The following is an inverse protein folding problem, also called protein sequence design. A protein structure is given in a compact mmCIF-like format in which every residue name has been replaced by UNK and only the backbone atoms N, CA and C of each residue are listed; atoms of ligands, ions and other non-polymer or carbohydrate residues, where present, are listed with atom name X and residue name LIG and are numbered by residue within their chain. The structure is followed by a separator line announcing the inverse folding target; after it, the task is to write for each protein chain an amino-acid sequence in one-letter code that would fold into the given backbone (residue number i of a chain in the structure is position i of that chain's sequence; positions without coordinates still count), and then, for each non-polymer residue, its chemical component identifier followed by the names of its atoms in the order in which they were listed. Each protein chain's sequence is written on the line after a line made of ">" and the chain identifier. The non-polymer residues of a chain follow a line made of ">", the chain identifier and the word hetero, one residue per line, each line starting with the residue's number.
data_IF_601167062238
#
_entry.id   IF_601167062238
#
_cell.length_a   1.000
_cell.length_b   1.000
_cell.length_c   1.000
_cell.angle_alpha   90.00
_cell.angle_beta   90.00
_cell.angle_gamma   90.00
#
_symmetry.space_group_name_H-M   'P 1'
#
loop_
_entity.id
_entity.type
_entity.pdbx_description
1 polymer ?
#
# COMPACT_ATOMS: atom_id res chain seq x y z
N UNK A 1 -11.84 -21.24 -18.57
CA UNK A 1 -11.77 -20.03 -18.59
C UNK A 1 -12.87 -19.61 -18.95
N UNK A 2 -13.66 -18.76 -18.61
CA UNK A 2 -15.08 -18.24 -19.07
C UNK A 2 -14.62 -17.02 -20.14
N UNK A 3 -15.19 -16.93 -21.31
CA UNK A 3 -14.77 -15.94 -21.90
C UNK A 3 -15.98 -15.57 -23.29
N UNK A 4 -16.75 -14.23 -23.08
CA UNK A 4 -17.83 -13.85 -24.28
C UNK A 4 -17.03 -13.68 -25.42
N UNK A 5 -17.38 -15.10 -26.42
CA UNK A 5 -17.17 -14.90 -27.76
C UNK A 5 -17.36 -13.26 -29.03
N UNK A 6 -18.57 -12.87 -27.91
CA UNK A 6 -19.08 -11.70 -29.02
C UNK A 6 -19.11 -10.45 -28.00
N UNK A 7 -19.04 -9.20 -28.60
CA UNK A 7 -18.81 -7.55 -27.58
C UNK A 7 -19.67 -7.47 -26.61
N UNK A 8 -20.04 -7.30 -25.98
CA UNK A 8 -21.03 -6.59 -25.50
C UNK A 8 -21.58 -4.89 -26.12
N UNK A 9 -20.65 -4.65 -27.23
CA UNK A 9 -20.49 -3.57 -27.99
C UNK A 9 -21.98 -3.85 -29.59
N UNK A 10 -21.71 -4.59 -29.95
CA UNK A 10 -22.77 -4.96 -31.41
C UNK A 10 -23.57 -6.32 -30.93
N UNK A 11 -24.75 -6.32 -30.74
CA UNK A 11 -26.07 -7.40 -31.02
C UNK A 11 -25.82 -8.23 -31.94
N UNK A 12 -25.69 -9.52 -31.65
CA UNK A 12 -25.50 -10.59 -32.75
C UNK A 12 -24.65 -11.21 -32.08
N UNK A 13 -24.24 -12.10 -33.03
CA UNK A 13 -23.08 -13.13 -33.42
C UNK A 13 -22.16 -12.53 -34.51
N UNK A 14 -20.53 -12.35 -33.62
CA UNK A 14 -20.03 -12.36 -34.86
C UNK A 14 -19.98 -13.16 -36.35
N UNK A 15 -19.78 -12.47 -37.52
CA UNK A 15 -19.75 -13.07 -38.43
C UNK A 15 -18.45 -14.17 -38.63
N UNK A 16 -18.74 -15.48 -39.21
CA UNK A 16 -17.60 -16.56 -39.03
C UNK A 16 -17.35 -17.33 -38.16
N UNK A 17 -18.33 -16.47 -36.74
CA UNK A 17 -17.74 -17.22 -35.44
C UNK A 17 -18.66 -17.96 -34.65
N UNK A 18 -19.48 -19.15 -35.49
CA UNK A 18 -20.89 -19.57 -34.85
C UNK A 18 -20.77 -20.40 -35.18
N UNK A 19 -19.53 -21.53 -35.20
CA UNK A 19 -18.88 -22.95 -35.44
C UNK A 19 -18.39 -23.01 -33.72
N UNK A 20 -18.86 -24.22 -33.31
CA UNK A 20 -17.81 -25.37 -32.16
C UNK A 20 -17.49 -24.49 -30.99
N UNK A 21 -16.58 -24.26 -30.59
CA UNK A 21 -16.17 -23.30 -29.11
C UNK A 21 -17.07 -22.09 -28.93
N UNK A 22 -17.68 -21.29 -29.86
CA UNK A 22 -17.93 -20.12 -29.82
C UNK A 22 -19.48 -20.35 -29.71
N UNK A 23 -20.41 -21.16 -30.41
CA UNK A 23 -21.36 -21.67 -29.78
C UNK A 23 -21.14 -22.87 -28.18
N UNK A 24 -20.53 -23.00 -27.66
CA UNK A 24 -20.70 -23.70 -26.36
C UNK A 24 -20.42 -22.64 -25.66
N UNK A 25 -19.81 -21.93 -25.75
CA UNK A 25 -19.25 -20.47 -24.71
C UNK A 25 -20.70 -19.83 -24.67
N UNK A 26 -21.34 -19.36 -25.59
CA UNK A 26 -22.58 -18.80 -25.72
C UNK A 26 -23.81 -19.34 -24.99
N UNK A 27 -23.61 -20.77 -25.13
CA UNK A 27 -24.57 -21.78 -24.06
C UNK A 27 -24.23 -21.44 -23.03
N UNK A 28 -23.19 -22.00 -22.63
CA UNK A 28 -22.74 -22.00 -20.98
C UNK A 28 -22.49 -20.92 -20.63
N UNK A 29 -22.60 -19.18 -21.39
CA UNK A 29 -22.64 -17.92 -20.68
C UNK A 29 -24.23 -17.46 -20.56
N UNK A 30 -25.35 -18.04 -21.07
CA UNK A 30 -26.81 -17.98 -21.21
C UNK A 30 -27.11 -18.71 -19.80
N UNK A 31 -26.44 -19.91 -18.74
CA UNK A 31 -27.05 -20.34 -18.24
C UNK A 31 -26.25 -19.02 -16.57
N UNK A 32 -27.31 -19.11 -15.81
CA UNK A 32 -27.00 -18.18 -14.34
C UNK A 32 -25.88 -18.60 -13.83
N UNK A 33 -25.45 -19.92 -13.41
CA UNK A 33 -24.23 -19.77 -13.04
C UNK A 33 -23.06 -19.89 -14.17
N UNK A 34 -23.12 -19.86 -15.33
CA UNK A 34 -21.95 -19.16 -16.31
C UNK A 34 -21.94 -17.45 -15.99
N UNK A 35 -23.26 -17.33 -16.18
CA UNK A 35 -22.83 -15.73 -16.08
C UNK A 35 -22.38 -15.16 -14.81
N UNK A 36 -22.74 -15.39 -13.63
CA UNK A 36 -22.25 -15.34 -12.32
C UNK A 36 -20.47 -15.54 -11.98
N UNK A 37 -20.00 -16.67 -12.77
CA UNK A 37 -18.87 -17.04 -12.80
C UNK A 37 -17.86 -16.13 -13.76
N UNK A 38 -18.65 -15.50 -14.75
CA UNK A 38 -18.12 -14.66 -15.79
C UNK A 38 -17.80 -13.23 -14.88
N UNK A 39 -19.07 -13.04 -13.80
CA UNK A 39 -19.29 -11.65 -13.13
C UNK A 39 -17.78 -12.02 -11.95
N UNK A 40 -17.59 -13.16 -11.71
CA UNK A 40 -16.97 -13.24 -10.64
C UNK A 40 -15.48 -13.11 -11.22
N UNK A 41 -15.33 -13.38 -12.58
CA UNK A 41 -14.10 -13.65 -12.88
C UNK A 41 -13.45 -11.75 -13.16
N UNK A 42 -14.69 -11.05 -13.61
CA UNK A 42 -14.58 -9.53 -13.94
C UNK A 42 -13.97 -8.67 -12.83
N UNK A 43 -14.59 -9.08 -11.35
CA UNK A 43 -13.84 -8.82 -10.29
C UNK A 43 -12.40 -8.81 -9.77
N UNK A 44 -12.16 -10.16 -10.64
CA UNK A 44 -11.32 -10.60 -9.58
C UNK A 44 -9.77 -10.24 -11.26
N UNK A 45 -9.89 -9.93 -12.09
CA UNK A 45 -8.78 -9.31 -12.97
C UNK A 45 -8.70 -8.13 -12.55
N UNK A 46 -9.56 -7.09 -12.08
CA UNK A 46 -9.11 -5.78 -11.61
C UNK A 46 -8.12 -5.47 -10.63
N UNK A 47 -8.29 -5.75 -9.67
CA UNK A 47 -6.76 -5.86 -8.93
C UNK A 47 -5.55 -6.39 -9.45
N UNK A 48 -5.20 -7.25 -10.45
CA UNK A 48 -4.31 -7.55 -11.04
C UNK A 48 -4.01 -6.52 -11.78
N UNK A 49 -5.03 -6.07 -12.64
CA UNK A 49 -4.06 -4.81 -13.72
C UNK A 49 -3.81 -2.89 -12.82
N UNK A 50 -4.64 -2.89 -11.63
CA UNK A 50 -4.07 -2.01 -10.69
C UNK A 50 -2.89 -2.18 -9.86
N UNK A 51 -2.53 -3.35 -9.83
CA UNK A 51 -1.09 -3.74 -9.17
C UNK A 51 0.04 -3.78 -9.96
N UNK A 52 -0.41 -4.16 -11.70
CA UNK A 52 0.52 -4.14 -12.40
C UNK A 52 0.91 -2.48 -13.06
N UNK A 53 -0.33 -1.56 -12.78
CA UNK A 53 0.08 -0.46 -13.10
C UNK A 53 0.10 0.58 -12.79
N UNK A 54 -0.35 0.39 -11.19
CA UNK A 54 -0.41 1.91 -10.30
C UNK A 54 1.05 0.94 -9.26
N UNK A 55 1.04 0.23 -8.38
CA UNK A 55 1.83 -0.63 -7.75
C UNK A 55 2.88 -0.79 -8.32
N UNK A 56 2.98 -1.02 -9.59
CA UNK A 56 4.47 -1.75 -10.12
C UNK A 56 5.22 -0.58 -11.10
N UNK A 57 4.25 0.47 -11.83
CA UNK A 57 4.60 1.14 -12.74
C UNK A 57 4.86 1.09 -14.02
N UNK A 58 4.18 -0.12 -14.70
CA UNK A 58 4.39 -0.86 -15.95
C UNK A 58 2.97 -0.54 -17.02
N UNK A 59 3.32 0.30 -17.33
CA UNK A 59 2.62 1.51 -18.14
C UNK A 59 2.92 1.56 -19.20
N UNK A 60 3.98 1.16 -19.95
CA UNK A 60 4.26 1.43 -20.89
C UNK A 60 5.25 0.05 -21.20
N UNK A 61 5.24 -1.04 -22.63
CA UNK A 61 6.59 -2.14 -23.13
C UNK A 61 7.75 -0.96 -23.06
N UNK A 62 8.87 -1.67 -22.94
CA UNK A 62 10.16 -0.99 -23.18
C UNK A 62 10.25 -1.43 -24.84
N UNK A 63 10.34 -2.82 -25.29
CA UNK A 63 10.57 -3.76 -26.44
C UNK A 63 9.59 -3.44 -27.40
N UNK A 64 10.12 -2.97 -28.61
CA UNK A 64 9.32 -2.85 -30.01
C UNK A 64 8.98 -4.23 -31.00
N UNK A 65 8.13 -3.86 -31.47
CA UNK A 65 7.13 -5.64 -32.03
C UNK A 65 6.94 -6.27 -31.12
N UNK A 66 5.91 -7.18 -31.47
CA UNK A 66 5.08 -8.18 -31.57
C UNK A 66 5.58 -9.11 -30.37
N UNK A 67 6.22 -9.80 -30.57
CA UNK A 67 7.26 -11.26 -30.54
C UNK A 67 7.87 -10.28 -28.79
N UNK A 68 8.64 -9.59 -28.68
CA UNK A 68 8.94 -8.57 -27.66
C UNK A 68 8.15 -8.34 -26.78
N UNK A 69 7.34 -7.79 -27.19
CA UNK A 69 6.17 -7.25 -26.07
C UNK A 69 5.74 -8.49 -25.41
N UNK A 70 5.66 -9.57 -26.48
CA UNK A 70 4.44 -10.17 -25.87
C UNK A 70 5.57 -11.48 -24.76
N UNK A 71 6.70 -11.35 -24.82
CA UNK A 71 7.87 -11.94 -24.01
C UNK A 71 7.76 -10.83 -22.48
N UNK A 72 7.84 -9.63 -22.91
CA UNK A 72 7.38 -8.64 -21.68
C UNK A 72 6.61 -8.71 -21.01
N UNK A 73 5.69 -8.66 -22.14
CA UNK A 73 3.97 -8.81 -20.39
C UNK A 73 3.91 -10.46 -20.17
N UNK A 74 4.81 -11.68 -20.58
CA UNK A 74 4.54 -13.12 -20.28
C UNK A 74 5.24 -12.50 -18.58
N UNK A 75 6.53 -11.83 -18.53
CA UNK A 75 7.53 -11.45 -17.58
C UNK A 75 6.62 -11.06 -16.22
N UNK A 76 6.18 -10.16 -17.14
CA UNK A 76 5.75 -9.31 -15.71
C UNK A 76 4.13 -9.99 -15.34
N UNK A 77 3.76 -10.36 -15.81
CA UNK A 77 3.17 -11.64 -15.44
C UNK A 77 3.45 -12.53 -14.65
N UNK A 78 4.33 -13.41 -15.13
CA UNK A 78 4.82 -14.30 -14.28
C UNK A 78 5.51 -13.96 -12.69
N UNK A 79 6.24 -12.51 -12.66
CA UNK A 79 6.79 -11.76 -11.90
C UNK A 79 5.28 -11.80 -10.70
N UNK A 80 4.39 -11.78 -11.03
CA UNK A 80 2.79 -11.04 -10.40
C UNK A 80 2.99 -12.50 -9.79
N UNK A 81 2.74 -13.77 -10.26
CA UNK A 81 2.26 -14.85 -9.81
C UNK A 81 3.14 -15.44 -9.08
N UNK A 82 3.95 -15.25 -8.93
CA UNK A 82 5.62 -15.38 -7.55
C UNK A 82 5.38 -14.35 -6.89
N UNK A 83 5.34 -13.21 -7.06
CA UNK A 83 4.77 -12.89 -5.48
C UNK A 83 3.27 -13.01 -4.97
N UNK A 84 2.21 -13.16 -5.76
CA UNK A 84 1.33 -14.38 -4.84
C UNK A 84 1.12 -15.61 -4.35
N UNK A 85 2.08 -16.31 -5.08
CA UNK A 85 2.85 -17.51 -4.35
C UNK A 85 3.41 -16.92 -2.88
N UNK A 86 4.41 -16.07 -3.02
CA UNK A 86 4.97 -16.12 -1.78
C UNK A 86 4.76 -15.59 -0.59
N UNK A 87 3.24 -14.72 -1.05
CA UNK A 87 2.58 -14.04 -0.17
C UNK A 87 1.97 -14.93 0.54
N UNK A 88 1.41 -15.99 -0.99
CA UNK A 88 0.29 -16.95 0.32
C UNK A 88 1.21 -18.18 0.88
N UNK A 89 2.40 -18.32 0.65
CA UNK A 89 3.68 -18.96 1.51
C UNK A 89 3.63 -18.28 2.31
N UNK A 90 4.40 -16.81 2.87
CA UNK A 90 4.65 -16.24 4.29
C UNK A 90 3.29 -16.32 4.85
N UNK A 91 2.13 -15.93 4.49
CA UNK A 91 1.18 -16.74 5.13
C UNK A 91 0.76 -17.34 6.00
N UNK A 92 0.95 -18.36 5.07
CA UNK A 92 0.60 -20.75 5.87
C UNK A 92 1.96 -20.53 6.16
N UNK A 93 3.17 -20.16 6.37
CA UNK A 93 4.50 -20.54 7.09
C UNK A 93 3.85 -19.59 8.96
N UNK A 94 3.15 -18.72 8.74
CA UNK A 94 2.99 -18.18 10.32
C UNK A 94 4.12 -16.86 10.19
N UNK A 95 4.96 -17.00 8.85
CA UNK A 95 5.95 -16.02 9.37
C UNK A 95 5.80 -14.26 9.98
N UNK A 96 5.50 -14.26 10.54
CA UNK A 96 5.93 -12.52 11.03
C UNK A 96 6.69 -11.96 10.30
N UNK A 97 6.94 -11.00 8.94
CA UNK A 97 8.00 -10.02 8.66
C UNK A 97 8.26 -9.64 9.84
N UNK A 98 9.28 -9.04 10.29
CA UNK A 98 9.17 -7.78 11.43
C UNK A 98 8.84 -6.63 10.80
N UNK A 99 8.67 -5.83 11.94
CA UNK A 99 8.14 -4.24 11.51
C UNK A 99 8.06 -3.91 10.57
N UNK A 100 7.35 -3.60 9.39
CA UNK A 100 7.78 -2.85 8.27
C UNK A 100 7.84 -1.66 8.87
N UNK A 101 9.34 -0.81 9.18
CA UNK A 101 9.82 0.51 9.35
C UNK A 101 9.38 1.03 8.37
N UNK A 102 7.63 1.68 8.58
CA UNK A 102 7.46 2.96 7.81
C UNK A 102 8.30 4.08 7.53
N UNK A 103 9.26 4.28 6.65
CA UNK A 103 10.55 5.40 6.44
C UNK A 103 9.73 6.66 6.98
N UNK A 104 9.15 6.82 7.91
CA UNK A 104 8.68 8.20 7.87
C UNK A 104 8.88 9.09 7.14
N UNK A 105 8.17 9.71 6.15
CA UNK A 105 8.35 10.88 5.65
C UNK A 105 8.53 12.12 6.54
N UNK A 106 9.37 12.48 6.59
CA UNK A 106 10.10 13.62 7.49
C UNK A 106 9.58 14.51 6.39
N UNK A 107 8.72 14.81 7.01
CA UNK A 107 8.18 16.22 6.81
C UNK A 107 9.11 17.36 6.56
N UNK A 108 9.55 18.06 6.02
CA UNK A 108 10.57 19.11 6.04
C UNK A 108 9.48 20.28 6.30
N UNK A 109 8.90 20.40 7.57
CA UNK A 109 8.15 21.53 7.61
C UNK A 109 9.22 22.73 7.50
N UNK A 110 9.01 23.57 6.25
CA UNK A 110 9.38 24.90 6.69
C UNK A 110 9.59 25.76 7.78
N UNK A 111 10.10 25.61 8.64
CA UNK A 111 11.02 26.60 9.64
C UNK A 111 11.59 27.43 9.45
N UNK A 112 11.20 28.19 8.79
CA UNK A 112 12.39 29.20 8.18
C UNK A 112 11.86 30.44 9.92
N UNK A 113 12.52 29.70 10.91
CA UNK A 113 13.09 30.29 12.09
C UNK A 113 14.54 30.93 12.24
N UNK A 114 14.28 32.28 12.14
CA UNK A 114 15.15 33.11 11.92
C UNK A 114 16.40 33.06 13.73
N UNK A 115 17.16 32.39 13.53
CA UNK A 115 18.13 32.04 14.38
C UNK A 115 18.95 33.19 13.92
N UNK A 116 19.13 34.40 14.48
CA UNK A 116 20.17 35.65 14.78
C UNK A 116 21.38 35.06 15.03
N UNK A 117 22.70 35.26 14.16
CA UNK A 117 23.46 34.93 14.46
C UNK A 117 24.77 35.45 15.52
N UNK A 118 24.21 34.86 16.56
CA UNK A 118 25.60 35.22 17.73
C UNK A 118 26.94 34.77 17.54
N UNK A 119 27.64 35.75 16.89
CA UNK A 119 29.02 35.28 16.92
C UNK A 119 29.29 34.42 18.65
N UNK A 120 29.71 33.26 18.84
CA UNK A 120 30.53 32.74 19.78
C UNK A 120 31.91 33.47 19.89
N UNK A 121 32.51 33.94 21.29
CA UNK A 121 33.60 34.60 21.59
C UNK A 121 34.49 33.05 21.66
N UNK A 122 35.96 32.93 21.04
CA UNK A 122 36.60 32.10 21.14
C UNK A 122 37.34 31.78 22.63
N UNK A 123 37.15 30.53 23.55
CA UNK A 123 37.94 31.10 25.04
C UNK A 123 39.33 31.02 25.25
N UNK A 124 39.85 31.88 25.75
CA UNK A 124 40.83 32.33 26.70
C UNK A 124 41.35 31.41 27.26
N UNK A 125 42.29 30.40 27.49
CA UNK A 125 42.49 29.59 28.58
C UNK A 125 43.50 30.31 29.77
N UNK A 126 43.01 30.30 30.69
CA UNK A 126 43.16 30.74 32.13
C UNK A 126 42.60 29.42 33.27
N UNK A 127 44.32 29.59 34.21
CA UNK A 127 44.34 28.85 35.15
C UNK A 127 43.33 28.81 36.61
N UNK A 128 43.31 27.57 37.15
CA UNK A 128 43.36 27.89 38.61
C UNK A 128 42.55 28.38 39.52
N UNK A 129 41.80 28.38 40.30
CA UNK A 129 41.33 29.06 41.18
C UNK A 129 39.86 28.47 42.09
N UNK A 130 39.65 28.40 43.55
CA UNK A 130 38.49 27.93 43.82
C UNK A 130 37.51 28.82 44.12
N UNK A 131 36.21 28.26 44.43
CA UNK A 131 35.07 28.60 45.48
C UNK A 131 34.13 27.51 44.97
N UNK A 132 33.32 27.02 45.89
CA UNK A 132 32.62 25.72 46.45
C UNK A 132 31.05 26.52 46.24
N UNK A 133 30.06 26.12 45.42
CA UNK A 133 28.81 26.47 45.16
C UNK A 133 27.91 26.45 46.31
N UNK A 134 26.63 27.03 46.43
CA UNK A 134 25.76 26.46 47.64
C UNK A 134 25.03 25.20 47.46
N UNK A 135 24.64 24.52 48.64
CA UNK A 135 23.73 23.89 48.88
C UNK A 135 22.14 24.02 48.56
N UNK A 136 21.53 23.74 47.60
CA UNK A 136 19.54 24.22 47.58
C UNK A 136 19.42 22.98 47.92
N UNK A 137 18.12 22.75 49.12
CA UNK A 137 17.20 22.18 49.86
C UNK A 137 16.39 21.97 48.58
N UNK A 138 16.10 20.77 48.63
CA UNK A 138 14.82 20.51 47.96
C UNK A 138 13.35 20.79 48.71
N UNK A 139 12.10 21.32 47.90
CA UNK A 139 10.82 21.56 48.40
C UNK A 139 9.96 21.28 48.13
N UNK A 140 9.23 20.15 48.78
CA UNK A 140 8.57 19.03 48.50
C UNK A 140 6.89 19.73 48.15
N UNK A 141 6.13 18.56 47.35
CA UNK A 141 5.31 18.24 47.33
C UNK A 141 3.59 19.22 47.69
N UNK A 142 3.43 19.80 46.30
CA UNK A 142 1.86 20.17 46.48
C UNK A 142 0.74 19.15 45.38
N UNK A 143 0.19 18.90 46.11
CA UNK A 143 -0.90 18.13 45.56
C UNK A 143 -2.55 18.52 44.97
N UNK A 144 -3.02 18.58 43.72
CA UNK A 144 -4.10 19.18 43.62
C UNK A 144 -5.22 18.03 43.21
N UNK A 145 -6.43 17.43 44.25
CA UNK A 145 -7.22 16.60 43.90
C UNK A 145 -8.26 17.20 42.85
N UNK A 146 -8.46 16.74 42.01
CA UNK A 146 -9.90 17.10 41.76
C UNK A 146 -11.05 15.81 42.11
N UNK A 147 -12.00 16.03 42.61
CA UNK A 147 -13.23 15.18 43.26
C UNK A 147 -14.26 15.48 41.64
N UNK A 148 -14.62 14.08 41.00
CA UNK A 148 -15.69 14.32 40.19
C UNK A 148 -16.59 13.76 41.21
N UNK A 149 -17.80 13.43 41.77
CA UNK A 149 -18.64 12.55 42.45
C UNK A 149 -20.06 12.52 41.38
N UNK A 150 -19.98 11.77 40.85
CA UNK A 150 -21.12 10.85 40.01
C UNK A 150 -21.64 9.98 41.04
N UNK A 151 -23.02 9.91 41.30
CA UNK A 151 -23.70 9.11 41.20
C UNK A 151 -25.56 9.15 40.55
N UNK A 152 -26.12 8.62 39.67
CA UNK A 152 -27.24 7.94 40.34
C UNK A 152 -28.39 8.53 40.23
N UNK A 153 -29.91 8.53 39.38
CA UNK A 153 -30.39 7.14 38.94
C UNK A 153 -32.12 7.38 39.33
N UNK A 154 -32.94 6.88 38.55
CA UNK A 154 -34.35 6.93 39.35
C UNK A 154 -35.06 7.95 38.75
N UNK A 155 -35.57 7.94 38.06
CA UNK A 155 -37.14 7.83 37.78
C UNK A 155 -37.43 7.89 36.07
#
# INVERSE_FOLDING_TARGET
>A
MLVPPDSMVRQGARPGWEGGMYSFMRRVLATDLGRELYIKRRRSIEPVFGQIKHNRGMTRFRRRGRAAARSEWRLIAATHNLMKLHNHWIAATGYQPGPRVHAETRSRGNAFTSHRFVRQPRPIAAARGGREPPVIVAASNGRAITSDRSPASLA
#
